data_IF_428893522382
#
_entry.id   IF_428893522382
#
_cell.length_a   1.000
_cell.length_b   1.000
_cell.length_c   1.000
_cell.angle_alpha   90.00
_cell.angle_beta   90.00
_cell.angle_gamma   90.00
#
_symmetry.space_group_name_H-M   'P 1'
#
loop_
_entity.id
_entity.type
_entity.pdbx_description
1 polymer ?
#
# COMPACT_ATOMS: atom_id res chain seq x y z
N UNK A 1 -4.18 35.02 -17.43
CA UNK A 1 -4.99 34.13 -17.87
C UNK A 1 -4.69 32.71 -16.98
N UNK A 2 -5.74 31.90 -16.64
CA UNK A 2 -5.19 30.76 -16.04
C UNK A 2 -5.36 29.62 -17.11
N UNK A 3 -4.56 28.66 -16.76
CA UNK A 3 -4.40 27.50 -17.82
C UNK A 3 -4.99 26.55 -17.32
N UNK A 4 -5.09 25.25 -18.24
CA UNK A 4 -6.23 24.32 -17.77
C UNK A 4 -5.11 22.97 -18.02
N UNK A 5 -4.48 22.61 -16.95
CA UNK A 5 -3.98 20.49 -17.27
C UNK A 5 -4.50 20.22 -17.85
N UNK A 6 -4.63 19.66 -19.17
CA UNK A 6 -4.97 18.68 -19.75
C UNK A 6 -4.88 16.91 -19.33
N UNK A 7 -4.13 16.79 -18.51
CA UNK A 7 -3.97 15.51 -18.21
C UNK A 7 -5.13 14.99 -16.97
N UNK A 8 -5.27 16.04 -16.00
CA UNK A 8 -6.18 16.60 -14.54
C UNK A 8 -7.40 17.26 -14.71
N UNK A 9 -7.29 18.15 -15.71
CA UNK A 9 -8.63 19.50 -15.60
C UNK A 9 -8.42 20.06 -14.54
N UNK A 10 -6.73 20.45 -13.25
CA UNK A 10 -6.34 21.20 -12.75
C UNK A 10 -6.27 22.59 -13.27
N UNK A 11 -7.17 23.92 -12.92
CA UNK A 11 -6.57 24.95 -13.43
C UNK A 11 -5.21 25.61 -12.80
N UNK A 12 -3.95 25.46 -13.70
CA UNK A 12 -2.96 26.24 -13.78
C UNK A 12 -2.43 27.47 -13.86
N UNK A 13 -2.01 28.49 -13.20
CA UNK A 13 -1.19 29.54 -13.31
C UNK A 13 -0.12 29.39 -13.64
N UNK A 14 0.40 29.78 -14.67
CA UNK A 14 1.13 29.68 -15.58
C UNK A 14 2.91 30.38 -15.32
N UNK A 15 2.58 31.32 -14.20
CA UNK A 15 3.81 31.45 -13.40
C UNK A 15 4.07 30.70 -12.17
N UNK A 16 3.02 29.37 -12.02
CA UNK A 16 3.41 28.78 -10.98
C UNK A 16 3.41 27.39 -11.41
N UNK A 17 3.30 27.08 -12.27
CA UNK A 17 3.59 25.92 -13.17
C UNK A 17 4.21 24.95 -12.20
N UNK A 18 4.19 23.70 -12.22
CA UNK A 18 4.81 22.91 -11.69
C UNK A 18 5.93 22.12 -12.57
N UNK A 19 5.32 22.36 -13.71
CA UNK A 19 6.57 22.06 -15.15
C UNK A 19 5.46 22.22 -16.51
N UNK A 20 6.01 22.18 -17.74
CA UNK A 20 5.35 22.94 -19.08
C UNK A 20 6.37 22.01 -20.05
N UNK A 21 5.41 22.18 -20.69
CA UNK A 21 5.70 21.03 -21.79
C UNK A 21 5.26 21.73 -23.50
N UNK A 22 5.68 21.04 -24.22
CA UNK A 22 5.61 22.45 -25.76
C UNK A 22 5.00 21.23 -26.63
N UNK A 23 3.85 20.91 -27.26
CA UNK A 23 3.47 19.85 -28.12
C UNK A 23 2.53 20.54 -29.60
N UNK A 24 2.92 20.73 -30.47
CA UNK A 24 2.30 21.07 -31.90
C UNK A 24 2.00 22.81 -31.84
N UNK A 25 3.27 23.38 -30.69
CA UNK A 25 4.15 24.52 -31.23
C UNK A 25 2.43 25.29 -30.51
N UNK A 26 2.06 24.54 -29.40
CA UNK A 26 1.31 25.24 -28.25
C UNK A 26 2.04 24.71 -27.11
N UNK A 27 2.28 25.48 -26.37
CA UNK A 27 2.91 25.50 -24.84
C UNK A 27 1.67 25.13 -23.36
N UNK A 28 1.40 23.44 -22.86
CA UNK A 28 1.11 23.75 -21.97
C UNK A 28 1.70 23.40 -20.81
N UNK A 29 0.77 23.94 -19.65
CA UNK A 29 1.31 24.23 -18.22
C UNK A 29 0.31 22.75 -17.10
N UNK A 30 1.38 22.35 -16.29
CA UNK A 30 1.08 21.38 -15.54
C UNK A 30 1.16 21.50 -14.01
N UNK A 31 0.08 20.82 -13.38
CA UNK A 31 -0.19 20.91 -11.68
C UNK A 31 1.05 20.21 -11.24
N UNK A 32 1.58 19.34 -11.62
CA UNK A 32 2.60 18.24 -11.22
C UNK A 32 3.67 17.30 -11.97
N UNK A 33 4.75 17.48 -11.72
CA UNK A 33 5.92 16.82 -12.60
C UNK A 33 5.14 15.78 -12.91
N UNK A 34 4.21 14.49 -12.81
CA UNK A 34 3.30 13.71 -13.14
C UNK A 34 2.75 13.98 -14.14
N UNK A 35 2.01 14.60 -13.92
CA UNK A 35 1.05 15.39 -15.27
C UNK A 35 1.96 15.49 -16.58
N UNK A 36 3.36 16.17 -16.01
CA UNK A 36 3.88 16.48 -17.43
C UNK A 36 4.40 15.32 -17.80
N UNK A 37 5.15 14.18 -17.13
CA UNK A 37 5.59 12.73 -17.50
C UNK A 37 3.80 11.98 -18.25
N UNK A 38 3.26 11.87 -17.70
CA UNK A 38 2.29 11.62 -18.63
C UNK A 38 1.65 11.99 -19.91
N UNK A 39 1.68 13.65 -19.97
CA UNK A 39 1.71 14.23 -20.74
C UNK A 39 2.67 13.86 -22.55
N UNK A 40 3.82 13.62 -21.86
CA UNK A 40 4.73 13.50 -22.72
C UNK A 40 4.98 11.98 -23.45
N UNK A 41 4.60 10.92 -22.51
CA UNK A 41 3.83 9.61 -22.79
C UNK A 41 3.08 9.31 -23.67
N UNK A 42 2.06 10.19 -24.02
CA UNK A 42 1.12 10.02 -25.01
C UNK A 42 0.27 11.39 -25.09
N UNK A 43 0.77 12.17 -26.08
CA UNK A 43 0.67 14.11 -26.11
C UNK A 43 -1.09 13.66 -26.99
N UNK A 44 -1.06 12.82 -27.68
CA UNK A 44 -1.90 13.15 -28.97
C UNK A 44 -3.36 12.67 -27.94
N UNK A 45 -3.64 11.52 -26.85
CA UNK A 45 -4.53 11.55 -26.23
C UNK A 45 -5.45 12.69 -25.19
N UNK A 46 -4.21 13.64 -24.77
CA UNK A 46 -4.49 14.68 -23.72
C UNK A 46 -4.60 16.09 -25.26
N UNK A 47 -4.48 16.26 -25.75
CA UNK A 47 -4.55 17.27 -26.92
C UNK A 47 -5.37 17.55 -27.61
N UNK A 48 -5.66 16.20 -27.65
CA UNK A 48 -7.13 16.20 -28.50
C UNK A 48 -8.56 17.24 -27.78
N UNK A 49 -8.62 16.98 -26.46
CA UNK A 49 -9.59 17.80 -26.23
C UNK A 49 -10.73 16.66 -25.84
N UNK A 50 -10.34 15.77 -25.55
CA UNK A 50 -10.50 14.52 -24.89
C UNK A 50 -10.31 14.40 -23.62
N UNK A 51 -11.39 15.35 -22.86
CA UNK A 51 -11.36 15.57 -21.56
C UNK A 51 -11.44 13.83 -21.31
N UNK A 52 -10.34 13.33 -20.23
CA UNK A 52 -10.87 11.92 -19.70
C UNK A 52 -11.92 12.41 -18.56
N UNK A 53 -12.59 12.10 -18.12
CA UNK A 53 -13.57 12.19 -17.07
C UNK A 53 -12.80 12.02 -15.74
N UNK A 54 -13.29 13.58 -15.32
CA UNK A 54 -12.01 13.83 -14.14
C UNK A 54 -12.32 12.41 -13.06
N UNK A 55 -10.67 12.07 -13.05
CA UNK A 55 -10.28 10.31 -12.34
C UNK A 55 -11.55 10.74 -11.13
N UNK A 56 -12.32 9.53 -11.45
CA UNK A 56 -13.20 9.42 -9.98
C UNK A 56 -12.17 9.59 -8.99
N UNK A 57 -12.22 10.28 -8.04
CA UNK A 57 -11.57 9.67 -6.83
C UNK A 57 -11.31 8.00 -6.58
N UNK A 58 -10.10 7.47 -6.59
CA UNK A 58 -10.12 6.16 -6.77
C UNK A 58 -10.56 5.61 -5.03
N UNK A 59 -11.44 4.42 -5.73
CA UNK A 59 -12.15 4.21 -4.19
C UNK A 59 -11.63 2.77 -3.99
N UNK A 60 -11.14 2.76 -2.32
CA UNK A 60 -10.26 1.57 -1.80
C UNK A 60 -11.12 0.85 -1.15
N UNK A 61 -10.95 0.06 -0.82
CA UNK A 61 -11.63 -1.32 -0.04
C UNK A 61 -10.55 -2.28 0.90
N UNK A 62 -11.38 -2.71 2.17
CA UNK A 62 -10.29 -3.98 2.68
C UNK A 62 -10.70 -5.06 2.06
N UNK A 63 -9.34 -5.95 1.70
CA UNK A 63 -10.05 -7.41 1.23
C UNK A 63 -10.31 -7.90 2.12
N UNK A 64 -10.52 -8.05 3.73
CA UNK A 64 -11.27 -8.52 4.44
C UNK A 64 -12.59 -8.21 4.89
N UNK A 65 -12.91 -6.91 4.31
CA UNK A 65 -14.27 -5.72 5.00
C UNK A 65 -14.46 -5.09 3.84
N UNK A 66 -15.48 -6.00 2.99
CA UNK A 66 -15.70 -5.40 1.50
C UNK A 66 -16.93 -4.57 1.75
N UNK A 67 -17.26 -4.45 2.92
CA UNK A 67 -18.21 -3.51 3.28
C UNK A 67 -17.37 -1.87 3.66
N UNK A 68 -16.14 -2.04 3.49
CA UNK A 68 -15.61 -0.61 3.83
C UNK A 68 -15.11 -0.13 2.48
N UNK A 69 -15.60 0.81 2.24
CA UNK A 69 -15.07 2.06 0.80
C UNK A 69 -14.88 3.04 1.25
N UNK A 70 -13.46 3.57 1.15
CA UNK A 70 -12.82 4.75 0.63
C UNK A 70 -12.50 5.60 -0.29
N UNK A 71 -12.42 7.21 -0.38
CA UNK A 71 -11.94 7.77 -1.26
C UNK A 71 -10.52 7.81 -0.80
N UNK A 72 -9.64 7.33 -1.79
CA UNK A 72 -8.12 7.52 -1.38
C UNK A 72 -7.55 6.16 -0.46
N UNK A 73 -5.98 5.94 -0.90
CA UNK A 73 -5.26 5.32 0.44
C UNK A 73 -5.13 5.72 1.38
N UNK A 74 -5.24 4.23 2.45
CA UNK A 74 -5.69 4.35 3.91
C UNK A 74 -5.39 2.91 4.04
N UNK A 75 -5.86 2.68 5.94
CA UNK A 75 -5.70 1.93 6.73
C UNK A 75 -7.51 1.19 6.73
N UNK A 76 -8.05 0.30 6.86
CA UNK A 76 -9.36 -0.23 7.62
C UNK A 76 -9.26 0.52 8.71
N UNK A 77 -10.67 0.87 9.05
CA UNK A 77 -10.81 1.11 10.57
C UNK A 77 -11.39 -0.06 11.52
N UNK A 78 -11.76 -0.90 10.88
CA UNK A 78 -12.02 -2.19 11.53
C UNK A 78 -10.86 -3.20 12.20
N UNK A 79 -9.82 -3.78 10.78
CA UNK A 79 -8.22 -4.40 11.51
C UNK A 79 -7.63 -3.79 10.64
N UNK A 80 -7.66 -2.68 10.30
CA UNK A 80 -6.17 -1.62 10.15
C UNK A 80 -5.24 -1.82 9.00
N UNK A 81 -6.04 -3.11 8.21
CA UNK A 81 -5.16 -3.19 6.88
C UNK A 81 -5.24 -2.02 6.09
N UNK A 82 -4.25 -2.47 4.91
CA UNK A 82 -4.18 -2.06 3.92
C UNK A 82 -5.70 -1.85 3.23
N UNK A 83 -5.75 -0.27 2.69
CA UNK A 83 -7.09 -0.54 1.63
C UNK A 83 -6.59 -0.82 0.28
N UNK A 84 -7.17 -1.48 -0.72
CA UNK A 84 -6.54 -2.09 -1.91
C UNK A 84 -7.44 -1.47 -2.93
N UNK A 85 -7.36 -0.55 -4.49
CA UNK A 85 -8.56 0.17 -4.78
C UNK A 85 -9.54 -0.64 -5.48
N UNK A 86 -10.65 -0.37 -5.80
CA UNK A 86 -11.69 -1.12 -5.96
C UNK A 86 -11.52 -1.43 -7.47
N UNK A 87 -11.43 -0.16 -8.26
CA UNK A 87 -11.39 -0.52 -10.42
C UNK A 87 -10.36 0.99 -10.40
N UNK A 88 -9.29 0.87 -11.37
CA UNK A 88 -8.29 1.53 -12.41
C UNK A 88 -7.83 2.17 -11.36
N UNK A 89 -7.59 1.83 -10.11
CA UNK A 89 -6.75 3.13 -9.11
C UNK A 89 -5.34 2.13 -9.41
N UNK A 90 -4.66 3.38 -9.48
CA UNK A 90 -2.94 2.77 -8.93
C UNK A 90 -2.43 2.48 -7.93
N UNK A 91 -1.82 1.38 -8.18
CA UNK A 91 -1.12 0.56 -6.93
C UNK A 91 -0.40 1.60 -6.31
N UNK A 92 -0.40 1.89 -5.24
CA UNK A 92 0.17 2.55 -4.29
C UNK A 92 1.80 1.37 -3.46
N UNK A 93 2.59 1.21 -4.51
CA UNK A 93 3.64 0.32 -3.48
C UNK A 93 4.45 1.50 -2.01
N UNK A 94 3.64 2.70 -1.84
CA UNK A 94 4.69 3.22 -0.96
C UNK A 94 4.30 2.11 0.57
N UNK A 95 2.99 1.95 0.68
CA UNK A 95 2.94 0.79 1.83
C UNK A 95 3.94 -0.52 2.02
N UNK A 96 3.79 -0.98 0.82
CA UNK A 96 5.06 -2.23 0.77
C UNK A 96 6.11 -1.52 1.23
N UNK A 97 7.07 -0.81 0.39
CA UNK A 97 7.84 -0.19 0.77
C UNK A 97 8.35 0.09 2.42
N UNK A 98 7.12 0.89 2.73
CA UNK A 98 7.70 1.28 4.06
C UNK A 98 7.80 -0.03 4.97
N UNK A 99 6.73 -0.71 4.83
CA UNK A 99 6.73 -2.00 5.50
C UNK A 99 8.00 -2.91 5.65
N UNK A 100 8.33 -2.98 4.19
CA UNK A 100 9.74 -3.43 3.63
C UNK A 100 11.04 -2.62 4.25
N UNK A 101 11.11 -1.74 4.40
CA UNK A 101 11.67 -1.02 5.20
C UNK A 101 12.27 -0.95 6.43
N UNK A 102 10.90 -0.73 7.42
CA UNK A 102 10.46 -0.91 8.66
C UNK A 102 11.51 -2.54 9.18
N UNK A 103 11.15 -3.66 8.24
CA UNK A 103 11.43 -4.89 8.35
C UNK A 103 13.14 -4.90 8.61
N UNK A 104 13.85 -4.34 7.21
CA UNK A 104 14.85 -4.16 7.21
C UNK A 104 15.34 -3.67 7.96
N UNK A 105 15.24 -2.54 8.79
CA UNK A 105 15.57 -1.67 9.72
C UNK A 105 15.82 -2.40 10.99
N UNK A 106 14.28 -2.78 11.36
CA UNK A 106 14.03 -3.60 12.23
C UNK A 106 15.25 -5.73 12.39
N UNK A 107 15.64 -5.89 10.96
CA UNK A 107 16.04 -7.09 11.34
C UNK A 107 17.59 -6.93 11.47
N UNK A 108 18.03 -5.74 10.76
CA UNK A 108 19.71 -5.29 10.98
C UNK A 108 19.59 -4.73 12.80
N UNK A 109 18.73 -4.13 13.38
CA UNK A 109 18.75 -3.70 14.97
C UNK A 109 19.02 -5.25 15.76
N UNK A 110 17.64 -5.97 15.34
CA UNK A 110 17.45 -7.01 16.51
C UNK A 110 18.43 -8.50 16.26
N UNK A 111 19.47 -8.66 14.77
CA UNK A 111 20.28 -9.24 14.42
C UNK A 111 21.55 -9.02 15.85
N UNK A 112 21.88 -8.26 16.14
CA UNK A 112 22.85 -7.85 17.25
C UNK A 112 22.22 -8.66 18.11
N UNK A 113 21.21 -7.95 18.51
CA UNK A 113 20.71 -8.04 20.21
C UNK A 113 20.50 -10.00 20.00
N UNK A 114 19.54 -10.33 18.96
CA UNK A 114 20.37 -11.82 19.14
C UNK A 114 21.55 -12.69 19.63
N UNK A 115 22.27 -11.94 19.13
CA UNK A 115 23.55 -12.26 19.49
C UNK A 115 23.54 -12.21 20.22
N UNK A 116 23.97 -10.92 21.43
CA UNK A 116 24.27 -10.79 22.50
C UNK A 116 23.20 -11.46 23.69
N UNK A 117 22.04 -11.74 23.10
CA UNK A 117 21.35 -12.53 24.29
C UNK A 117 21.70 -14.08 24.17
N UNK A 118 22.03 -14.46 23.22
CA UNK A 118 22.62 -15.60 22.83
C UNK A 118 24.26 -16.13 23.01
N UNK A 119 24.84 -15.42 22.95
CA UNK A 119 26.61 -15.33 23.65
C UNK A 119 26.92 -16.00 24.56
N UNK A 120 26.13 -15.64 25.76
CA UNK A 120 26.23 -16.41 26.99
C UNK A 120 26.03 -17.88 26.72
N UNK A 121 25.37 -18.52 26.24
CA UNK A 121 24.97 -20.09 26.25
C UNK A 121 25.68 -20.67 25.29
N UNK A 122 26.45 -19.68 24.68
CA UNK A 122 27.30 -20.75 23.58
C UNK A 122 28.56 -20.29 23.94
N UNK A 123 28.65 -20.15 25.25
CA UNK A 123 30.18 -20.17 25.64
C UNK A 123 31.60 -19.10 25.51
N UNK A 124 30.62 -17.84 24.59
CA UNK A 124 31.54 -16.67 24.36
C UNK A 124 31.33 -15.51 25.56
N UNK A 125 30.66 -16.15 26.64
CA UNK A 125 30.37 -15.16 27.63
C UNK A 125 31.64 -14.26 28.40
N UNK A 126 32.91 -15.02 28.52
CA UNK A 126 34.00 -14.33 29.36
C UNK A 126 34.49 -13.10 28.72
N UNK A 127 34.42 -12.63 27.57
CA UNK A 127 35.17 -11.73 27.08
C UNK A 127 34.05 -10.35 27.00
N UNK A 128 33.10 -10.87 27.11
CA UNK A 128 31.88 -9.35 26.50
C UNK A 128 31.08 -9.06 27.83
N UNK A 129 31.45 -7.84 29.16
CA UNK A 129 30.69 -7.33 29.25
C UNK A 129 29.81 -6.13 29.14
N UNK A 130 28.67 -6.92 27.90
CA UNK A 130 27.69 -6.03 27.47
C UNK A 130 26.81 -5.40 28.71
N UNK A 131 26.58 -3.95 28.48
CA UNK A 131 25.45 -3.43 29.42
C UNK A 131 23.92 -3.27 28.72
N UNK A 132 22.90 -4.16 30.04
CA UNK A 132 21.42 -4.15 29.59
C UNK A 132 21.24 -2.71 28.90
N UNK A 133 21.73 -1.62 28.83
CA UNK A 133 21.38 -0.49 28.65
C UNK A 133 21.82 -0.44 26.71
N UNK A 134 22.88 -1.33 26.65
CA UNK A 134 22.73 -1.64 25.28
C UNK A 134 21.25 -2.06 24.35
N UNK A 135 20.81 -3.28 25.06
CA UNK A 135 20.26 -4.10 24.52
C UNK A 135 18.63 -3.27 24.59
N UNK A 136 18.12 -2.35 25.83
CA UNK A 136 17.46 -1.48 25.48
C UNK A 136 17.49 -0.54 24.31
N UNK A 137 18.68 -0.13 24.54
CA UNK A 137 19.10 1.22 23.35
C UNK A 137 18.46 0.25 22.05
N UNK A 138 19.22 -1.43 21.66
CA UNK A 138 18.59 -1.75 20.42
C UNK A 138 17.45 -2.12 20.28
N UNK A 139 16.48 -2.28 20.75
CA UNK A 139 15.19 -3.00 21.03
C UNK A 139 13.99 -1.85 20.83
N UNK A 140 14.91 -1.02 21.56
CA UNK A 140 13.63 0.57 21.27
C UNK A 140 13.09 0.74 20.08
N UNK A 141 14.11 0.65 19.06
CA UNK A 141 13.72 1.20 17.73
C UNK A 141 13.19 0.27 17.19
N UNK A 142 13.31 -0.95 17.49
CA UNK A 142 12.67 -1.55 16.77
C UNK A 142 11.06 -2.04 17.60
N UNK A 143 10.75 -2.16 18.79
CA UNK A 143 9.63 -1.84 19.12
C UNK A 143 8.57 -1.28 19.20
N UNK A 144 9.44 0.49 19.09
CA UNK A 144 7.90 1.24 19.07
C UNK A 144 8.54 1.89 17.87
N UNK A 145 9.28 1.74 16.56
CA UNK A 145 8.98 2.46 15.34
C UNK A 145 8.85 1.48 14.38
N UNK A 146 9.40 0.23 14.50
CA UNK A 146 9.33 -0.64 14.08
C UNK A 146 7.40 -1.44 14.39
N UNK A 147 7.50 -1.87 15.28
CA UNK A 147 6.19 -2.13 16.25
C UNK A 147 5.28 -1.10 16.27
N UNK A 148 5.69 -0.08 15.65
CA UNK A 148 4.37 0.69 15.57
C UNK A 148 2.95 0.27 14.88
N UNK A 149 3.09 -0.02 13.53
CA UNK A 149 2.01 -0.42 13.13
C UNK A 149 1.00 -1.76 13.69
N UNK A 150 1.87 -2.86 14.34
CA UNK A 150 1.04 -3.37 15.36
C UNK A 150 0.30 -3.02 16.83
N UNK A 151 1.08 -1.88 17.06
CA UNK A 151 0.29 -1.48 18.59
C UNK A 151 -1.09 -0.28 17.87
N UNK A 152 -0.65 0.12 16.41
CA UNK A 152 -2.12 0.88 16.17
C UNK A 152 -3.53 0.06 16.12
N UNK A 153 -3.02 -1.39 15.88
CA UNK A 153 -3.78 -2.54 15.12
C UNK A 153 -4.59 -2.93 16.50
N UNK A 154 -3.43 -2.85 17.29
CA UNK A 154 -3.74 -3.62 18.51
C UNK A 154 -4.52 -2.66 19.50
N UNK A 155 -4.79 -1.59 19.50
CA UNK A 155 -5.74 -0.45 20.00
C UNK A 155 -7.09 -0.20 18.67
N UNK A 156 -6.98 -0.28 18.08
CA UNK A 156 -8.00 -0.75 17.38
C UNK A 156 -9.09 -1.65 17.38
N UNK A 157 -8.19 -3.23 17.55
CA UNK A 157 -9.18 -4.20 18.25
C UNK A 157 -9.43 -4.14 19.70
N UNK A 158 -8.77 -3.56 20.58
CA UNK A 158 -9.56 -3.07 21.56
C UNK A 158 -10.11 -2.02 21.46
N UNK A 159 -10.51 -0.94 21.42
CA UNK A 159 -11.05 0.08 21.08
C UNK A 159 -12.47 -0.72 20.13
N UNK A 160 -12.56 -1.58 19.61
CA UNK A 160 -13.51 -2.00 18.46
C UNK A 160 -14.18 -3.44 19.44
N UNK A 161 -13.39 -4.04 20.84
CA UNK A 161 -13.71 -5.33 21.20
C UNK A 161 -13.89 -6.50 20.82
N UNK A 162 -12.81 -6.45 19.72
CA UNK A 162 -12.60 -7.60 19.07
C UNK A 162 -11.35 -8.07 18.87
N UNK A 163 -10.79 -9.05 19.75
CA UNK A 163 -9.86 -9.67 19.97
C UNK A 163 -9.14 -10.38 18.42
N UNK A 164 -7.65 -10.09 18.76
CA UNK A 164 -7.51 -11.02 17.15
C UNK A 164 -5.55 -10.63 16.95
N UNK A 165 -5.01 -11.31 16.73
CA UNK A 165 -3.79 -11.57 16.37
C UNK A 165 -3.12 -10.51 17.10
N UNK A 166 -3.61 -9.40 16.35
CA UNK A 166 -2.81 -8.05 17.02
C UNK A 166 -2.56 -7.98 18.53
N UNK A 167 -3.82 -8.10 18.67
CA UNK A 167 -4.27 -8.18 20.35
C UNK A 167 -3.11 -9.08 21.25
N UNK A 168 -2.81 -10.42 20.92
CA UNK A 168 -2.07 -10.99 21.68
C UNK A 168 -0.27 -10.34 21.28
N UNK A 169 -0.17 -10.02 20.26
CA UNK A 169 1.67 -9.21 19.68
C UNK A 169 1.20 -8.33 20.75
N UNK A 170 0.80 -7.28 20.63
CA UNK A 170 0.60 -5.95 21.00
C UNK A 170 0.47 -6.21 22.23
N UNK A 171 0.09 -6.76 23.21
CA UNK A 171 0.11 -7.14 24.68
C UNK A 171 1.41 -8.06 24.99
N UNK A 172 1.96 -8.85 24.10
CA UNK A 172 3.27 -9.81 24.49
C UNK A 172 4.52 -8.75 24.53
N UNK A 173 4.66 -8.42 23.11
CA UNK A 173 5.55 -7.83 22.88
C UNK A 173 5.65 -6.19 23.95
N UNK A 174 4.23 -5.38 24.16
CA UNK A 174 4.25 -4.25 25.20
C UNK A 174 4.57 -4.38 26.48
N UNK A 175 3.93 -6.17 26.99
CA UNK A 175 4.68 -6.31 28.60
C UNK A 175 6.03 -6.81 28.79
N UNK A 176 6.43 -7.44 27.48
CA UNK A 176 7.66 -8.08 27.12
C UNK A 176 9.31 -6.58 27.77
N UNK A 177 8.58 -5.61 26.74
CA UNK A 177 9.26 -4.24 26.92
C UNK A 177 9.27 -3.73 28.19
N UNK A 178 7.92 -3.40 28.41
CA UNK A 178 7.52 -2.55 29.73
C UNK A 178 8.44 -3.23 30.89
N UNK A 179 8.33 -4.84 31.30
CA UNK A 179 8.90 -5.60 32.08
C UNK A 179 10.62 -5.56 32.12
N UNK A 180 10.68 -5.46 30.46
CA UNK A 180 12.35 -4.86 30.36
C UNK A 180 13.33 -3.92 30.67
N UNK A 181 12.47 -2.92 30.44
CA UNK A 181 12.77 -1.71 30.75
C UNK A 181 12.70 -1.20 32.79
N UNK A 182 11.87 -1.85 33.38
CA UNK A 182 11.49 -2.03 35.15
C UNK A 182 12.49 -2.50 35.38
N UNK A 183 13.13 -3.80 34.72
CA UNK A 183 14.21 -4.43 34.82
C UNK A 183 15.52 -3.65 34.86
N UNK A 184 15.60 -3.25 34.10
CA UNK A 184 17.22 -2.21 33.80
C UNK A 184 16.68 -0.50 34.51
N UNK A 185 15.54 -0.34 35.01
CA UNK A 185 16.08 0.91 35.02
C UNK A 185 15.44 0.93 36.80
N UNK A 186 15.01 -0.11 37.52
CA UNK A 186 14.43 -0.39 38.98
C UNK A 186 14.35 -1.51 39.11
N UNK A 187 15.87 -2.31 39.08
CA UNK A 187 16.27 -3.57 39.47
C UNK A 187 15.49 -4.22 41.14
N UNK A 188 15.63 -3.04 41.88
CA UNK A 188 15.36 -2.79 43.04
C UNK A 188 14.02 -3.23 43.75
N UNK A 189 13.24 -2.94 42.84
CA UNK A 189 11.50 -3.54 42.91
C UNK A 189 11.71 -5.10 42.95
N UNK A 190 12.41 -5.61 42.23
CA UNK A 190 12.25 -7.05 42.10
C UNK A 190 12.89 -7.97 43.22
N UNK A 191 11.97 -9.01 44.01
CA UNK A 191 12.45 -9.72 45.06
C UNK A 191 14.10 -9.97 44.67
N UNK A 192 15.09 -10.47 45.82
CA UNK A 192 16.10 -10.75 45.63
C UNK A 192 16.59 -12.68 44.91
N UNK A 193 15.23 -13.11 45.08
CA UNK A 193 15.49 -14.50 44.58
C UNK A 193 15.15 -14.46 43.17
N UNK A 194 14.85 -13.04 41.99
CA UNK A 194 14.82 -13.05 40.79
C UNK A 194 16.18 -12.10 40.38
N UNK A 195 16.58 -11.51 41.05
CA UNK A 195 18.50 -11.11 40.48
C UNK A 195 19.38 -12.00 40.98
N UNK A 196 20.27 -11.57 39.91
CA UNK A 196 21.07 -12.90 39.37
C UNK A 196 22.29 -11.87 40.47
N UNK A 197 23.56 -12.97 40.39
CA UNK A 197 24.50 -12.52 40.78
C UNK A 197 25.47 -11.40 40.84
N UNK A 198 25.05 -10.12 40.22
CA UNK A 198 24.94 -8.87 40.11
C UNK A 198 24.30 -8.16 40.32
N UNK A 199 23.05 -8.42 41.06
CA UNK A 199 22.05 -7.52 41.38
C UNK A 199 20.91 -7.07 40.30
N UNK A 200 21.37 -7.88 38.79
CA UNK A 200 20.52 -7.78 37.67
C UNK A 200 18.95 -8.39 37.78
N UNK A 201 18.33 -8.15 36.90
CA UNK A 201 17.31 -8.75 36.75
C UNK A 201 17.47 -9.14 35.16
N UNK A 202 16.89 -10.56 34.93
CA UNK A 202 17.19 -11.00 33.40
C UNK A 202 15.73 -9.88 32.60
N UNK A 203 16.49 -9.35 31.64
CA UNK A 203 15.59 -9.29 30.51
C UNK A 203 15.00 -10.13 29.35
N UNK A 204 14.26 -9.46 28.10
CA UNK A 204 13.30 -10.12 27.10
C UNK A 204 13.08 -8.64 25.85
N UNK A 205 14.10 -8.00 25.84
CA UNK A 205 14.15 -7.23 25.21
C UNK A 205 14.07 -7.94 23.67
N UNK A 206 14.91 -9.21 23.69
CA UNK A 206 15.80 -10.11 22.22
C UNK A 206 13.78 -10.70 21.86
N UNK A 207 13.37 -11.48 23.22
CA UNK A 207 11.86 -11.52 22.39
C UNK A 207 11.00 -10.83 21.85
N UNK A 208 10.38 -9.32 22.67
CA UNK A 208 10.23 -8.55 22.02
C UNK A 208 10.24 -8.12 20.53
N UNK A 209 11.88 -7.88 20.22
CA UNK A 209 12.56 -7.01 19.18
C UNK A 209 11.91 -8.19 17.97
N UNK A 210 12.58 -9.73 18.12
CA UNK A 210 12.40 -10.88 17.18
C UNK A 210 10.62 -10.95 17.04
N UNK A 211 9.77 -11.18 18.00
CA UNK A 211 8.46 -11.23 17.57
C UNK A 211 8.37 -9.97 16.64
N UNK A 212 8.38 -8.83 16.90
CA UNK A 212 8.00 -7.80 16.08
C UNK A 212 8.67 -7.64 14.50
N UNK A 213 10.29 -8.11 14.32
CA UNK A 213 10.61 -8.47 12.81
C UNK A 213 10.07 -9.69 12.38
N UNK A 214 9.81 -10.95 13.43
CA UNK A 214 8.88 -12.06 12.77
C UNK A 214 7.59 -11.80 11.83
N UNK A 215 7.26 -10.95 12.76
CA UNK A 215 5.47 -10.54 12.35
C UNK A 215 5.71 -9.72 11.58
N UNK A 216 6.62 -9.01 11.14
CA UNK A 216 6.88 -7.65 10.29
C UNK A 216 7.01 -8.57 8.79
N UNK A 217 7.55 -9.65 8.50
CA UNK A 217 8.28 -10.64 7.63
C UNK A 217 6.40 -11.18 7.37
N UNK A 218 6.20 -12.13 8.19
CA UNK A 218 4.68 -12.23 7.59
C UNK A 218 3.61 -11.07 6.53
N UNK A 219 3.73 -10.08 7.57
CA UNK A 219 3.07 -8.70 6.70
C UNK A 219 3.52 -8.74 5.67
N UNK A 220 4.82 -8.08 4.97
CA UNK A 220 5.16 -8.15 4.12
C UNK A 220 5.06 -8.88 2.76
N UNK A 221 5.29 -10.38 3.54
CA UNK A 221 5.06 -11.70 2.61
C UNK A 221 3.59 -11.43 2.27
N UNK A 222 2.51 -11.27 3.38
CA UNK A 222 1.29 -11.14 3.01
C UNK A 222 0.73 -10.30 1.89
N UNK A 223 1.14 -8.87 2.28
CA UNK A 223 0.96 -7.77 1.37
C UNK A 223 1.41 -8.07 -0.01
N UNK A 224 2.22 -8.83 -0.16
CA UNK A 224 3.30 -8.62 -1.37
C UNK A 224 2.03 -10.15 -2.52
N UNK A 225 2.00 -11.05 -1.60
CA UNK A 225 0.84 -12.02 -2.02
C UNK A 225 -0.57 -11.52 -2.43
N UNK A 226 -1.57 -10.83 -2.00
CA UNK A 226 -2.88 -10.14 -2.18
C UNK A 226 -2.19 -8.76 -3.27
N UNK A 227 -1.35 -8.32 -3.40
CA UNK A 227 -1.09 -7.17 -4.86
C UNK A 227 -0.75 -7.95 -5.70
N UNK A 228 0.18 -9.11 -5.99
CA UNK A 228 -0.26 -10.27 -7.16
C UNK A 228 -1.76 -10.77 -7.65
N UNK A 229 -1.86 -11.24 -6.37
CA UNK A 229 -3.15 -11.76 -7.19
C UNK A 229 -4.74 -10.70 -7.73
N UNK A 230 -4.97 -9.08 -7.09
CA UNK A 230 -5.42 -7.95 -7.63
C UNK A 230 -5.22 -7.73 -8.50
N UNK A 231 -3.69 -7.75 -9.62
CA UNK A 231 -3.25 -7.34 -10.50
C UNK A 231 -3.52 -8.17 -11.76
N UNK A 232 -3.49 -9.67 -11.37
CA UNK A 232 -4.06 -10.71 -12.75
C UNK A 232 -5.44 -10.49 -12.84
N UNK A 233 -6.40 -10.56 -11.91
CA UNK A 233 -8.16 -10.38 -11.74
C UNK A 233 -8.36 -8.81 -12.57
N UNK A 234 -7.57 -7.67 -12.63
CA UNK A 234 -7.39 -6.08 -13.28
C UNK A 234 -7.24 -6.83 -14.52
N UNK A 235 -6.02 -7.56 -14.91
CA UNK A 235 -5.64 -7.48 -16.24
C UNK A 235 -7.06 -8.01 -17.25
N UNK A 236 -7.67 -8.81 -16.69
CA UNK A 236 -8.80 -9.41 -17.72
C UNK A 236 -10.19 -8.87 -17.16
N UNK A 237 -10.37 -7.44 -16.39
CA UNK A 237 -10.72 -6.68 -16.74
C UNK A 237 -10.89 -5.37 -17.35
N UNK A 238 -9.17 -4.92 -17.43
CA UNK A 238 -8.95 -4.12 -18.45
C UNK A 238 -9.14 -4.50 -20.13
N UNK A 239 -9.37 -5.64 -20.38
CA UNK A 239 -9.30 -6.23 -21.60
C UNK A 239 -11.03 -5.94 -22.06
N UNK A 240 -12.01 -5.08 -21.02
CA UNK A 240 -13.02 -4.72 -21.39
C UNK A 240 -12.77 -3.31 -22.08
N UNK A 241 -13.19 -3.10 -23.37
CA UNK A 241 -12.97 -1.25 -24.00
C UNK A 241 -13.73 -0.76 -23.25
N UNK A 242 -13.41 0.89 -22.68
CA UNK A 242 -14.10 1.58 -22.00
C UNK A 242 -15.25 2.15 -22.86
N UNK A 243 -15.06 2.20 -24.31
CA UNK A 243 -15.87 3.29 -24.97
C UNK A 243 -16.00 2.38 -26.18
N UNK A 244 -17.43 2.85 -26.63
CA UNK A 244 -17.97 1.60 -27.98
C UNK A 244 -18.27 2.90 -29.43
N UNK A 245 -18.55 2.94 -30.50
CA UNK A 245 -18.82 3.72 -31.60
C UNK A 245 -20.37 3.30 -31.91
N UNK A 246 -21.16 4.21 -31.52
CA UNK A 246 -22.83 3.50 -31.66
C UNK A 246 -22.90 4.50 -32.70
N UNK A 247 -23.80 3.73 -33.72
CA UNK A 247 -24.28 4.38 -35.39
C UNK A 247 -25.90 4.43 -35.31
N UNK A 248 -26.26 6.02 -34.79
CA UNK A 248 -27.34 6.40 -34.82
C UNK A 248 -27.41 7.54 -36.45
N UNK A 249 -28.79 7.21 -37.06
CA UNK A 249 -28.89 7.57 -37.98
C UNK A 249 -27.83 7.73 -39.15
N UNK A 250 -27.07 6.45 -39.10
CA UNK A 250 -25.76 6.78 -40.14
C UNK A 250 -24.43 7.96 -39.61
N UNK A 251 -24.58 8.13 -38.39
CA UNK A 251 -23.57 9.14 -37.84
C UNK A 251 -23.00 8.04 -36.66
N UNK A 252 -21.40 8.25 -36.77
CA UNK A 252 -20.74 6.99 -35.68
C UNK A 252 -20.74 8.21 -34.69
N UNK A 253 -21.21 8.14 -33.13
CA UNK A 253 -20.92 8.29 -31.89
C UNK A 253 -20.25 7.93 -30.55
N UNK A 254 -19.07 8.10 -30.18
CA UNK A 254 -18.29 7.79 -29.43
C UNK A 254 -19.29 7.60 -27.65
N UNK A 255 -19.22 6.67 -27.70
CA UNK A 255 -20.11 6.43 -25.97
C UNK A 255 -19.42 5.28 -25.27
N UNK A 256 -19.54 6.08 -23.84
CA UNK A 256 -18.97 5.43 -22.50
C UNK A 256 -19.57 4.15 -23.03
N UNK A 257 -18.84 2.73 -22.88
CA UNK A 257 -19.63 1.54 -22.41
C UNK A 257 -20.88 1.19 -21.05
N UNK A 258 -20.91 2.00 -20.30
CA UNK A 258 -21.90 2.16 -19.50
C UNK A 258 -23.29 2.55 -20.10
N UNK A 259 -23.41 3.60 -21.08
CA UNK A 259 -24.35 4.04 -21.74
C UNK A 259 -25.08 3.33 -22.87
N UNK A 260 -24.03 1.75 -23.57
CA UNK A 260 -24.82 0.99 -24.51
C UNK A 260 -26.10 0.51 -24.13
N UNK A 261 -27.14 0.51 -24.86
CA UNK A 261 -28.47 -0.46 -24.19
C UNK A 261 -28.35 -1.31 -25.53
N UNK A 262 -29.37 -2.74 -24.81
CA UNK A 262 -29.83 -3.49 -25.89
C UNK A 262 -30.69 -3.30 -26.90
N UNK A 263 -29.86 -3.75 -28.13
CA UNK A 263 -30.67 -3.11 -29.20
C UNK A 263 -30.17 -1.77 -30.11
N UNK A 264 -28.91 -1.50 -29.88
CA UNK A 264 -28.07 0.01 -29.77
C UNK A 264 -27.56 -0.72 -31.31
N UNK A 265 -27.44 -0.52 -32.15
CA UNK A 265 -26.12 -0.82 -33.53
C UNK A 265 -24.60 -0.45 -33.31
N UNK A 266 -23.78 -1.25 -33.06
CA UNK A 266 -22.18 -0.40 -32.50
C UNK A 266 -21.65 -0.34 -33.98
N UNK A 267 -20.18 0.10 -34.37
CA UNK A 267 -19.55 0.01 -35.20
C UNK A 267 -18.02 -0.67 -34.74
N UNK A 268 -17.49 -1.65 -34.97
CA UNK A 268 -16.36 -2.40 -34.18
C UNK A 268 -15.07 -1.93 -35.28
N UNK A 269 -13.80 -1.92 -35.39
CA UNK A 269 -12.85 -1.17 -36.80
C UNK A 269 -12.00 -2.45 -36.48
N UNK A 270 -11.42 -2.99 -37.72
CA UNK A 270 -10.39 -4.06 -37.35
C UNK A 270 -9.03 -3.42 -36.87
N UNK A 271 -9.26 -4.36 -35.63
CA UNK A 271 -8.05 -4.22 -34.99
C UNK A 271 -8.76 -4.01 -33.22
N UNK A 272 -9.77 -3.35 -33.14
CA UNK A 272 -11.08 -2.90 -32.28
C UNK A 272 -11.42 -4.23 -31.39
N UNK A 273 -11.15 -3.75 -29.79
CA UNK A 273 -12.09 -4.87 -29.29
C UNK A 273 -13.29 -4.86 -29.25
N UNK A 274 -14.08 -6.17 -29.22
CA UNK A 274 -15.61 -6.50 -28.95
C UNK A 274 -16.26 -5.76 -27.75
N UNK A 275 -17.44 -4.62 -27.76
CA UNK A 275 -17.39 -4.04 -26.49
C UNK A 275 -17.98 -4.80 -25.81
N UNK A 276 -19.45 -5.49 -26.02
CA UNK A 276 -20.29 -6.00 -26.01
C UNK A 276 -20.81 -7.63 -26.42
N UNK A 277 -21.23 -8.20 -25.61
CA UNK A 277 -22.19 -9.47 -26.89
C UNK A 277 -23.11 -9.15 -27.52
N UNK A 278 -23.26 -9.74 -28.56
CA UNK A 278 -24.08 -9.35 -29.83
C UNK A 278 -24.45 -10.24 -30.90
N UNK A 279 -24.94 -9.73 -32.11
CA UNK A 279 -25.22 -10.34 -33.22
C UNK A 279 -24.76 -9.86 -34.35
N UNK A 280 -23.37 -9.98 -35.76
CA UNK A 280 -23.34 -9.35 -36.23
C UNK A 280 -24.89 -8.80 -37.74
N UNK A 281 -24.69 -7.76 -37.86
CA UNK A 281 -26.00 -6.99 -38.65
C UNK A 281 -25.13 -6.99 -40.06
N UNK A 282 -24.47 -6.65 -40.02
CA UNK A 282 -23.75 -6.33 -41.49
C UNK A 282 -22.11 -6.10 -41.29
N UNK A 283 -21.22 -6.78 -42.07
CA UNK A 283 -20.14 -6.94 -42.42
C UNK A 283 -19.64 -8.76 -42.28
N UNK A 284 -18.32 -8.48 -42.43
CA UNK A 284 -17.51 -9.75 -42.02
C UNK A 284 -15.95 -9.86 -41.42
N UNK A 285 -15.51 -10.21 -40.85
CA UNK A 285 -14.28 -10.18 -40.09
C UNK A 285 -14.19 -11.62 -39.25
N UNK A 286 -12.37 -12.21 -38.84
CA UNK A 286 -11.97 -12.61 -38.41
C UNK A 286 -12.15 -12.30 -36.87
N UNK A 287 -12.14 -12.96 -35.47
CA UNK A 287 -12.13 -12.61 -34.36
C UNK A 287 -11.69 -13.64 -33.68
N UNK A 288 -10.75 -12.66 -32.73
CA UNK A 288 -10.08 -14.05 -31.71
C UNK A 288 -10.14 -14.08 -30.55
N UNK A 289 -10.95 -15.36 -30.09
CA UNK A 289 -11.55 -15.46 -29.10
C UNK A 289 -10.37 -16.34 -27.79
N UNK A 290 -9.25 -15.95 -28.16
CA UNK A 290 -8.20 -16.86 -27.55
C UNK A 290 -7.86 -16.29 -26.28
#
# INVERSE_FOLDING_TARGET
MMATDPVCGMTVDPAKAAGSADYRGKKYFFCSKHCVSRFRADPEKYAAGSNPEPARAAEYTCPMHPEIVQIGPGSCPKCGMALVPMEGGVEDDSELRDLTRRLWVSAVLSAPLLFVAMAPMLGFAAQFKYSRHVELLLATPVVWWGGWPFFRKFWLSLKNRSPNMYTLIGLGVGLAYVYSVVAVAAPGLFPPELRMHGGEVGTYFEAAAIIVTLVSVGEVMQLRAMGQTSHAIRQLLALAPAMSLRIENGVEKEIPLSEVRVGDRLRVRPGEKIPVDGSVVEGSSNVDES
#
